data_IF_858317908265
#
_entry.id   IF_858317908265
#
_cell.length_a   1.000
_cell.length_b   1.000
_cell.length_c   1.000
_cell.angle_alpha   90.00
_cell.angle_beta   90.00
_cell.angle_gamma   90.00
#
_symmetry.space_group_name_H-M   'P 1'
#
loop_
_entity.id
_entity.type
_entity.pdbx_description
1 polymer ?
#
# COMPACT_ATOMS: atom_id res chain seq x y z
N UNK A 1 -12.01 0.25 17.55
CA UNK A 1 -11.17 -0.59 16.73
C UNK A 1 -10.70 -0.77 15.54
N UNK A 2 -9.63 -0.48 15.07
CA UNK A 2 -9.49 -0.39 13.33
C UNK A 2 -8.96 -1.11 12.89
N UNK A 3 -8.98 -1.16 11.92
CA UNK A 3 -8.12 -2.63 10.54
C UNK A 3 -6.68 -1.95 10.04
N UNK A 4 -6.17 -2.49 10.02
CA UNK A 4 -4.36 -1.71 8.83
C UNK A 4 -4.68 -2.90 8.25
N UNK A 5 -4.50 -2.04 6.95
CA UNK A 5 -3.57 -2.56 5.78
C UNK A 5 -2.67 -2.46 5.38
N UNK A 6 -1.48 -3.67 4.94
CA UNK A 6 -0.76 -3.54 4.97
C UNK A 6 -0.13 -4.15 2.92
N UNK A 7 0.54 -3.84 2.40
CA UNK A 7 1.24 -3.97 1.21
C UNK A 7 2.62 -3.85 1.29
N UNK A 8 3.10 -4.82 1.02
CA UNK A 8 4.60 -5.13 0.72
C UNK A 8 5.14 -5.75 -0.60
N UNK A 9 6.52 -4.80 -1.53
CA UNK A 9 6.74 -5.54 -2.49
C UNK A 9 8.26 -5.00 -2.51
N UNK A 10 8.92 -5.46 -3.56
CA UNK A 10 10.17 -4.85 -3.93
C UNK A 10 10.54 -4.52 -5.20
N UNK A 11 11.16 -3.08 -4.87
CA UNK A 11 11.42 -2.05 -6.20
C UNK A 11 12.54 -2.24 -6.21
N UNK A 12 13.30 -1.83 -7.57
CA UNK A 12 14.74 -1.43 -7.58
C UNK A 12 14.79 -0.43 -7.18
N UNK A 13 16.75 -0.54 -6.14
CA UNK A 13 16.28 0.67 -5.35
C UNK A 13 17.05 1.83 -6.54
N UNK A 14 17.62 1.88 -7.14
CA UNK A 14 17.83 3.01 -8.34
C UNK A 14 16.50 3.96 -8.41
N UNK A 15 15.22 2.94 -8.72
CA UNK A 15 13.64 3.93 -9.31
C UNK A 15 13.23 3.90 -7.53
N UNK A 16 14.23 3.60 -6.62
CA UNK A 16 13.44 4.15 -5.62
C UNK A 16 12.50 5.22 -5.01
N UNK A 17 13.29 6.29 -4.87
CA UNK A 17 12.87 7.73 -4.78
C UNK A 17 11.06 7.94 -6.21
N UNK A 18 11.82 7.95 -7.08
CA UNK A 18 10.64 7.87 -8.00
C UNK A 18 9.26 7.34 -7.76
N UNK A 19 9.59 6.02 -7.44
CA UNK A 19 8.36 4.91 -7.25
C UNK A 19 7.60 5.65 -6.06
N UNK A 20 8.19 6.07 -5.07
CA UNK A 20 7.66 6.75 -3.46
C UNK A 20 6.85 7.45 -3.96
N UNK A 21 7.45 8.76 -4.87
CA UNK A 21 6.46 9.99 -5.49
C UNK A 21 4.95 9.75 -5.94
N UNK A 22 5.34 8.10 -6.60
CA UNK A 22 4.25 7.66 -7.58
C UNK A 22 3.42 6.94 -6.60
N UNK A 23 3.91 6.47 -5.58
CA UNK A 23 2.97 6.09 -4.78
C UNK A 23 2.26 6.42 -3.96
N UNK A 24 2.89 7.75 -3.18
CA UNK A 24 2.08 8.54 -2.80
C UNK A 24 0.91 9.89 -3.45
N UNK A 25 1.49 9.87 -4.79
CA UNK A 25 0.15 10.06 -5.94
C UNK A 25 -0.76 9.42 -6.06
N UNK A 26 -0.61 7.98 -5.98
CA UNK A 26 -1.93 7.10 -6.51
C UNK A 26 -2.62 6.52 -5.31
N UNK A 27 -1.89 5.26 -4.57
CA UNK A 27 -2.36 4.73 -4.01
C UNK A 27 -2.61 5.31 -2.38
N UNK A 28 -1.66 5.92 -2.16
CA UNK A 28 -1.58 6.80 -0.60
C UNK A 28 -2.59 7.74 -0.80
N UNK A 29 -2.99 8.50 -1.60
CA UNK A 29 -3.97 9.77 -2.07
C UNK A 29 -5.21 9.04 -2.50
N UNK A 30 -5.47 7.73 -2.97
CA UNK A 30 -6.32 7.16 -3.13
C UNK A 30 -7.39 6.29 -1.64
N UNK A 31 -6.39 5.75 -0.77
CA UNK A 31 -6.35 5.54 0.47
C UNK A 31 -7.26 6.91 1.41
N UNK A 32 -6.70 7.67 1.27
CA UNK A 32 -6.73 9.20 2.28
C UNK A 32 -8.46 9.72 1.32
N UNK A 33 -8.57 9.45 0.09
CA UNK A 33 -9.77 9.95 -0.17
C UNK A 33 -11.05 9.11 -0.37
N UNK A 34 -10.72 8.12 0.60
CA UNK A 34 -11.86 7.18 0.52
C UNK A 34 -12.40 7.26 2.04
N UNK A 35 -13.62 7.70 2.13
CA UNK A 35 -14.17 7.48 3.18
C UNK A 35 -14.47 6.29 4.12
N UNK A 36 -13.76 6.62 5.32
CA UNK A 36 -13.47 6.00 6.44
C UNK A 36 -11.78 5.30 6.68
N UNK A 37 -11.19 5.88 5.20
CA UNK A 37 -9.96 5.76 5.72
C UNK A 37 -9.46 6.79 6.89
N UNK A 38 -8.59 6.12 8.33
CA UNK A 38 -8.05 7.09 8.96
C UNK A 38 -6.51 7.50 9.32
N UNK A 39 -6.04 7.08 8.01
CA UNK A 39 -4.46 7.10 7.67
C UNK A 39 -3.45 6.78 6.88
N UNK A 40 -2.45 6.79 6.27
CA UNK A 40 -1.63 5.74 4.99
C UNK A 40 -0.51 6.66 5.57
N UNK A 41 0.50 5.48 5.24
CA UNK A 41 1.74 5.73 4.95
C UNK A 41 2.50 4.68 3.79
N UNK A 42 3.60 5.08 3.52
CA UNK A 42 4.67 4.93 2.68
C UNK A 42 6.26 4.68 3.31
N UNK A 43 6.52 3.58 3.63
CA UNK A 43 7.64 3.18 4.34
C UNK A 43 8.83 2.45 3.13
N UNK A 44 10.01 2.87 2.96
CA UNK A 44 11.07 1.58 2.40
C UNK A 44 12.20 1.05 3.16
N UNK A 45 12.81 0.22 3.22
CA UNK A 45 13.77 -0.49 3.61
C UNK A 45 14.67 -1.01 2.75
N UNK A 46 16.10 -0.51 2.41
CA UNK A 46 16.74 -1.00 1.38
C UNK A 46 17.15 -2.71 2.01
N UNK A 47 17.37 -3.66 1.19
CA UNK A 47 17.89 -4.82 1.29
C UNK A 47 18.98 -5.42 0.71
N UNK A 48 19.33 -4.69 -0.38
CA UNK A 48 20.86 -4.87 -0.82
C UNK A 48 20.89 -3.52 -1.96
N UNK A 49 22.02 -3.45 -2.65
CA UNK A 49 22.65 -2.54 -3.28
C UNK A 49 21.53 -2.22 -4.32
N UNK A 50 20.89 -3.42 -4.86
CA UNK A 50 20.10 -3.54 -6.11
C UNK A 50 18.32 -2.80 -5.76
N UNK A 51 18.02 -3.66 -4.48
CA UNK A 51 16.61 -3.92 -3.93
C UNK A 51 16.38 -3.47 -2.60
N UNK A 52 15.01 -2.55 -3.11
CA UNK A 52 14.77 -1.96 -1.87
C UNK A 52 12.90 -2.33 -0.84
N UNK A 53 12.52 -2.99 -0.03
CA UNK A 53 10.87 -2.90 -0.01
C UNK A 53 10.59 -1.92 0.52
N UNK A 54 9.28 -2.11 -0.34
CA UNK A 54 8.11 -0.89 0.12
C UNK A 54 7.17 -1.45 0.95
N UNK A 55 6.99 -0.35 1.51
CA UNK A 55 5.12 -1.12 2.28
C UNK A 55 4.67 0.15 2.17
N UNK A 56 3.27 -0.11 1.92
CA UNK A 56 1.85 1.10 3.11
C UNK A 56 1.41 0.07 3.29
N UNK A 57 1.11 1.10 4.98
CA UNK A 57 0.48 0.59 5.98
C UNK A 57 -1.16 2.04 6.13
N UNK A 58 -2.70 1.08 6.08
CA UNK A 58 -3.22 2.47 5.51
C UNK A 58 -4.32 1.72 7.51
N UNK A 59 -5.30 3.13 7.50
CA UNK A 59 -5.81 2.20 8.99
C UNK A 59 -7.26 2.63 8.13
N UNK A 60 -8.28 2.22 9.41
CA UNK A 60 -10.01 2.08 8.23
C UNK A 60 -10.30 1.77 8.92
N UNK A 61 -11.64 2.84 9.50
CA UNK A 61 -12.40 1.91 9.97
C UNK A 61 -13.58 0.78 10.32
N UNK A 62 -13.48 -0.09 9.27
CA UNK A 62 -14.00 -0.81 8.97
C UNK A 62 -13.76 -1.74 7.30
N UNK A 63 -14.58 -3.35 7.60
CA UNK A 63 -14.00 -3.57 6.45
C UNK A 63 -14.95 -3.17 5.08
N UNK A 64 -16.26 -1.88 5.37
CA UNK A 64 -16.99 -1.69 4.43
C UNK A 64 -16.00 -0.59 3.44
N UNK A 65 -15.02 0.43 4.32
CA UNK A 65 -14.65 1.30 3.88
C UNK A 65 -13.61 0.93 3.07
N UNK A 66 -12.83 -0.54 3.36
CA UNK A 66 -11.52 -0.97 2.35
C UNK A 66 -12.45 -1.63 1.07
N UNK A 67 -13.44 -2.07 1.49
CA UNK A 67 -14.24 -2.12 0.25
C UNK A 67 -14.68 -1.07 -0.74
N UNK A 68 -15.36 0.00 -0.79
CA UNK A 68 -15.11 0.83 -1.51
C UNK A 68 -13.58 1.79 -1.98
N UNK A 69 -12.60 1.39 -1.47
CA UNK A 69 -11.82 0.95 -2.17
C UNK A 69 -10.96 0.42 -3.23
N UNK A 70 -10.92 -1.08 -2.89
CA UNK A 70 -10.18 -2.20 -3.03
C UNK A 70 -11.16 -3.11 -4.01
N UNK A 71 -12.80 -2.63 -3.68
CA UNK A 71 -13.85 -4.02 -4.21
C UNK A 71 -14.22 -5.11 -3.37
N UNK A 72 -15.12 -5.73 -4.11
CA UNK A 72 -15.52 -6.75 -2.71
C UNK A 72 -14.47 -8.04 -2.16
N UNK A 73 -13.60 -8.14 -2.68
CA UNK A 73 -12.57 -8.94 -2.57
C UNK A 73 -11.05 -7.61 -1.41
N UNK A 74 -11.34 -7.94 0.05
CA UNK A 74 -10.67 -6.76 0.58
C UNK A 74 -9.14 -7.41 0.70
N UNK A 75 -8.89 -8.66 0.62
CA UNK A 75 -7.40 -9.32 0.33
C UNK A 75 -6.60 -9.07 -0.86
N UNK A 76 -7.77 -8.45 -1.86
CA UNK A 76 -6.84 -7.93 -3.45
C UNK A 76 -5.98 -7.34 -3.25
N UNK A 77 -4.52 -7.04 -3.47
CA UNK A 77 -4.24 -6.12 -4.20
C UNK A 77 -4.20 -5.03 -4.96
N UNK A 78 -4.10 -4.32 -5.25
CA UNK A 78 -5.11 -2.38 -6.17
C UNK A 78 -3.43 -1.86 -6.44
N UNK A 79 -3.96 -2.07 -8.32
CA UNK A 79 -2.51 -1.87 -8.81
C UNK A 79 -2.74 -0.68 -9.81
N UNK A 80 -1.96 0.10 -10.17
CA UNK A 80 -1.97 1.34 -10.97
C UNK A 80 -0.97 1.33 -12.15
N UNK A 81 -1.29 1.88 -13.28
CA UNK A 81 -0.96 1.71 -14.63
C UNK A 81 0.57 1.34 -14.48
N UNK A 82 0.92 2.23 -14.16
CA UNK A 82 2.81 2.49 -14.11
C UNK A 82 3.94 1.57 -12.92
N UNK A 83 2.62 0.94 -11.85
CA UNK A 83 3.41 -0.34 -11.23
C UNK A 83 4.28 -1.20 -11.47
N UNK A 84 3.87 -2.11 -12.64
CA UNK A 84 4.55 -2.99 -13.29
C UNK A 84 6.06 -2.16 -14.03
N UNK A 85 6.04 -1.02 -14.25
CA UNK A 85 7.47 -0.56 -14.76
C UNK A 85 8.54 -0.46 -13.48
N UNK A 86 7.68 -0.22 -12.26
CA UNK A 86 8.72 -0.20 -10.87
C UNK A 86 9.17 -1.71 -10.03
N UNK A 87 8.29 -2.34 -10.31
CA UNK A 87 7.78 -3.66 -9.05
C UNK A 87 9.10 -4.49 -10.07
N UNK A 88 9.60 -5.06 -8.57
CA UNK A 88 10.43 -6.47 -9.26
C UNK A 88 9.56 -7.42 -8.41
N UNK A 89 8.78 -7.30 -7.76
CA UNK A 89 7.34 -8.37 -7.40
C UNK A 89 5.81 -7.65 -7.18
N UNK A 90 5.10 -8.55 -7.47
CA UNK A 90 3.81 -7.95 -7.52
C UNK A 90 2.82 -8.79 -6.69
N UNK A 91 2.94 -8.86 -5.44
CA UNK A 91 1.78 -9.89 -4.82
C UNK A 91 0.61 -9.86 -5.09
N UNK A 92 -0.49 -10.59 -5.21
CA UNK A 92 -1.91 -10.62 -5.63
C UNK A 92 -2.59 -10.51 -4.59
N UNK A 93 -2.21 -10.45 -3.10
CA UNK A 93 -2.57 -10.44 -2.18
C UNK A 93 -1.70 -9.48 -0.76
N UNK A 94 -2.96 -8.69 -0.11
CA UNK A 94 -2.32 -7.85 0.95
C UNK A 94 -2.96 -8.90 2.65
N UNK A 95 -1.95 -7.70 3.63
CA UNK A 95 -2.50 -8.48 5.13
C UNK A 95 -2.99 -7.39 5.82
N UNK A 96 -4.01 -8.14 6.83
CA UNK A 96 -5.08 -7.06 7.54
C UNK A 96 -4.96 -7.87 9.02
N UNK A 97 -4.81 -6.62 9.72
CA UNK A 97 -4.50 -6.82 10.89
C UNK A 97 -5.72 -5.91 12.19
N UNK A 98 -6.03 -6.36 12.92
CA UNK A 98 -6.74 -5.72 14.07
C UNK A 98 -5.84 -4.66 14.84
N UNK A 99 -6.04 -3.82 14.73
CA UNK A 99 -5.59 -2.59 15.19
C UNK A 99 -6.14 -2.01 16.47
N UNK A 100 -5.49 -1.64 17.54
CA UNK A 100 -5.78 -1.18 18.71
C UNK A 100 -5.15 0.49 18.76
N UNK A 101 -4.06 0.66 18.32
CA UNK A 101 -3.88 2.34 17.99
C UNK A 101 -3.39 2.69 16.61
N UNK A 102 -3.13 3.66 16.23
CA UNK A 102 -2.22 4.49 16.57
C UNK A 102 -2.41 5.15 18.02
#
# INVERSE_FOLDING_TARGET
MSIMREWRAEVRRALKDEYVAYVKATGIAGYKQTPGNLGAIVATRDIDAERTEIVTLSWWEDEASIRAFVGSDISRARYYPEDDRFLLTRPETVQHYDSTAP
#
